data_IF_341088943819
#
_entry.id   IF_341088943819
#
_cell.length_a   1.000
_cell.length_b   1.000
_cell.length_c   1.000
_cell.angle_alpha   90.00
_cell.angle_beta   90.00
_cell.angle_gamma   90.00
#
_symmetry.space_group_name_H-M   'P 1'
#
loop_
_entity.id
_entity.type
_entity.pdbx_description
1 polymer ?
#
# COMPACT_ATOMS: atom_id res chain seq x y z
N UNK A 1 -18.46 18.60 -11.73
CA UNK A 1 -17.01 17.52 -11.91
C UNK A 1 -17.46 16.39 -11.68
N UNK A 2 -17.14 15.22 -13.05
CA UNK A 2 -17.55 13.99 -13.58
C UNK A 2 -16.57 13.41 -12.69
N UNK A 3 -16.75 12.65 -11.32
CA UNK A 3 -16.00 11.50 -10.96
C UNK A 3 -16.19 10.34 -11.58
N UNK A 4 -14.82 9.41 -12.40
CA UNK A 4 -15.46 7.86 -13.00
C UNK A 4 -14.89 7.28 -11.83
N UNK A 5 -15.98 6.29 -11.19
CA UNK A 5 -16.39 5.73 -9.91
C UNK A 5 -14.86 4.78 -9.98
N UNK A 6 -14.09 4.28 -11.13
CA UNK A 6 -13.35 3.39 -11.48
C UNK A 6 -11.69 4.18 -11.01
N UNK A 7 -11.89 5.38 -10.85
CA UNK A 7 -10.64 6.17 -10.43
C UNK A 7 -10.90 6.50 -8.73
N UNK A 8 -11.85 6.42 -8.00
CA UNK A 8 -12.21 6.62 -6.73
C UNK A 8 -11.26 6.31 -6.08
N UNK A 9 -10.70 6.94 -4.58
CA UNK A 9 -9.06 6.33 -4.23
C UNK A 9 -7.87 6.97 -4.68
N UNK A 10 -8.30 6.53 -6.22
CA UNK A 10 -6.14 7.20 -6.88
C UNK A 10 -5.75 8.13 -5.80
N UNK A 11 -6.19 9.43 -5.39
CA UNK A 11 -6.08 10.26 -4.68
C UNK A 11 -5.19 10.29 -3.38
N UNK A 12 -5.88 9.22 -2.99
CA UNK A 12 -5.41 8.49 -1.49
C UNK A 12 -4.13 7.87 -1.83
N UNK A 13 -4.29 7.10 -3.06
CA UNK A 13 -2.76 5.87 -3.29
C UNK A 13 -1.84 7.10 -3.94
N UNK A 14 -1.99 8.26 -4.27
CA UNK A 14 -1.09 9.14 -4.59
C UNK A 14 -0.40 9.71 -3.23
N UNK A 15 -1.42 10.00 -2.82
CA UNK A 15 -0.92 10.71 -1.39
C UNK A 15 0.31 9.82 -0.74
N UNK A 16 -0.35 8.17 -0.52
CA UNK A 16 0.44 7.17 0.05
C UNK A 16 1.72 7.28 -0.30
N UNK A 17 2.23 7.45 -1.92
CA UNK A 17 2.98 7.56 -2.56
C UNK A 17 4.35 8.69 -2.72
N UNK A 18 3.27 9.53 -1.88
CA UNK A 18 4.10 11.26 -1.77
C UNK A 18 4.81 10.63 0.07
N UNK A 19 3.88 10.14 0.99
CA UNK A 19 4.33 10.13 1.83
C UNK A 19 5.76 9.35 2.34
N UNK A 20 6.06 8.23 1.01
CA UNK A 20 6.68 6.84 1.32
C UNK A 20 7.66 7.82 0.18
N UNK A 21 8.09 8.42 -0.46
CA UNK A 21 9.02 9.26 -0.96
C UNK A 21 9.70 9.80 -0.11
N UNK A 22 8.64 11.04 1.12
CA UNK A 22 9.26 11.72 1.76
C UNK A 22 9.89 10.91 2.67
N UNK A 23 9.47 9.41 3.62
CA UNK A 23 10.05 8.99 3.96
C UNK A 23 11.73 8.70 4.32
N UNK A 24 11.79 8.18 2.91
CA UNK A 24 12.71 8.12 2.08
C UNK A 24 13.93 9.28 2.15
N UNK A 25 13.75 10.40 1.56
CA UNK A 25 14.29 11.18 1.99
C UNK A 25 14.62 11.93 3.20
N UNK A 26 13.28 11.70 4.09
CA UNK A 26 14.01 12.10 5.52
C UNK A 26 15.12 11.33 6.62
N UNK A 27 14.76 10.01 5.78
CA UNK A 27 16.28 8.96 6.16
C UNK A 27 15.22 8.05 7.02
N UNK A 28 13.89 7.78 7.05
CA UNK A 28 12.99 6.97 8.27
C UNK A 28 13.73 5.37 7.32
N UNK A 29 14.02 4.64 8.18
CA UNK A 29 14.72 3.05 7.76
C UNK A 29 13.21 2.09 7.61
N UNK A 30 13.14 1.58 6.88
CA UNK A 30 12.39 0.46 6.15
C UNK A 30 13.19 -0.72 6.52
N UNK A 31 12.06 -2.15 6.76
CA UNK A 31 12.73 -3.37 6.89
C UNK A 31 13.01 -3.63 5.69
N UNK A 32 12.33 -3.37 4.42
CA UNK A 32 12.57 -3.90 3.29
C UNK A 32 13.47 -2.29 2.64
N UNK A 33 14.78 -2.71 2.89
CA UNK A 33 14.90 -1.12 2.16
C UNK A 33 15.89 -1.19 0.77
N UNK A 34 16.10 -1.95 0.30
CA UNK A 34 16.18 -2.44 -0.97
C UNK A 34 14.74 -2.29 -1.97
N UNK A 35 15.02 -1.77 -3.26
CA UNK A 35 14.28 -1.90 -4.30
C UNK A 35 13.46 -3.34 -4.16
N UNK A 36 14.09 -4.37 -4.46
CA UNK A 36 13.93 -5.30 -4.62
C UNK A 36 13.41 -6.20 -3.50
N UNK A 37 13.57 -6.12 -2.61
CA UNK A 37 13.19 -6.67 -1.11
C UNK A 37 11.55 -5.56 -0.69
N UNK A 38 11.27 -4.37 -1.25
CA UNK A 38 10.37 -3.85 -1.30
C UNK A 38 9.05 -4.32 -1.96
N UNK A 39 9.55 -4.58 -3.68
CA UNK A 39 9.27 -5.33 -4.63
C UNK A 39 8.18 -6.52 -4.22
N UNK A 40 9.10 -7.29 -3.15
CA UNK A 40 8.47 -8.39 -3.17
C UNK A 40 7.95 -8.84 -2.32
N UNK A 41 7.89 -7.96 -1.15
CA UNK A 41 7.21 -7.33 -0.17
C UNK A 41 5.97 -7.07 -0.64
N UNK A 42 5.68 -5.90 -1.55
CA UNK A 42 4.81 -5.73 -2.08
C UNK A 42 3.64 -6.77 -3.38
N UNK A 43 4.14 -7.42 -3.40
CA UNK A 43 3.93 -8.62 -4.60
C UNK A 43 2.86 -9.68 -3.61
N UNK A 44 3.96 -9.81 -2.35
CA UNK A 44 3.51 -10.72 -1.36
C UNK A 44 2.51 -10.58 -0.37
N UNK A 45 2.22 -9.27 -0.10
CA UNK A 45 0.62 -8.57 0.37
C UNK A 45 -0.09 -8.35 -0.14
N UNK A 46 0.09 -8.14 -1.65
CA UNK A 46 -0.84 -8.15 -2.22
C UNK A 46 -1.86 -9.68 -2.81
N UNK A 47 -1.18 -10.29 -2.93
CA UNK A 47 -1.86 -11.81 -3.20
C UNK A 47 -1.95 -12.31 -2.11
N UNK A 48 -1.81 -11.69 -1.02
CA UNK A 48 -2.49 -12.46 0.37
C UNK A 48 -3.19 -11.36 1.16
N UNK A 49 -3.69 -10.24 0.43
CA UNK A 49 -4.11 -8.39 1.06
C UNK A 49 -5.48 -9.17 2.34
N UNK A 50 -6.13 -10.39 1.60
CA UNK A 50 -7.22 -11.05 2.68
C UNK A 50 -7.15 -11.06 3.90
N UNK A 51 -6.21 -11.70 3.44
CA UNK A 51 -5.48 -12.41 5.00
C UNK A 51 -5.41 -11.11 6.00
N UNK A 52 -4.60 -9.74 5.33
CA UNK A 52 -3.77 -9.11 6.23
C UNK A 52 -5.61 -8.49 6.94
N UNK A 53 -6.97 -8.25 6.67
CA UNK A 53 -7.79 -7.44 6.83
C UNK A 53 -8.42 -8.51 8.00
N UNK A 54 -8.70 -9.73 7.58
CA UNK A 54 -8.79 -11.23 8.12
C UNK A 54 -8.31 -11.31 9.38
N UNK A 55 -6.88 -11.24 9.60
CA UNK A 55 -6.20 -11.52 10.92
C UNK A 55 -6.53 -9.94 11.39
N UNK A 56 -6.69 -9.05 10.92
CA UNK A 56 -6.88 -7.47 11.94
C UNK A 56 -8.61 -7.05 12.17
N UNK A 57 -9.03 -8.01 11.87
CA UNK A 57 -10.53 -7.72 11.91
C UNK A 57 -11.14 -6.51 11.30
N UNK A 58 -10.41 -6.13 10.41
CA UNK A 58 -11.20 -5.16 9.02
C UNK A 58 -12.00 -5.83 8.09
N UNK A 59 -12.79 -5.29 7.54
CA UNK A 59 -13.50 -5.38 6.28
C UNK A 59 -12.97 -5.02 5.34
N UNK A 60 -12.67 -6.12 4.08
CA UNK A 60 -11.94 -5.86 2.60
C UNK A 60 -12.49 -4.91 2.00
N UNK A 61 -12.08 -3.88 1.43
CA UNK A 61 -12.67 -2.40 1.09
C UNK A 61 -12.94 -2.94 -0.35
N UNK A 62 -14.18 -2.44 -1.04
CA UNK A 62 -14.47 -2.53 -2.38
C UNK A 62 -13.46 -1.89 -3.52
N UNK A 63 -12.90 -0.87 -2.63
CA UNK A 63 -12.30 0.11 -3.49
C UNK A 63 -10.70 -0.40 -3.85
N UNK A 64 -10.14 -1.10 -5.12
CA UNK A 64 -9.35 -1.60 -5.78
C UNK A 64 -8.04 -0.70 -5.32
N UNK A 65 -8.19 0.23 -5.29
CA UNK A 65 -7.53 1.45 -4.86
C UNK A 65 -6.90 1.79 -3.31
N UNK A 66 -7.86 1.24 -2.77
CA UNK A 66 -7.42 1.13 -0.90
C UNK A 66 -6.81 -0.37 -1.24
N UNK A 67 -6.62 -0.97 -1.31
CA UNK A 67 -6.16 -2.42 -1.03
C UNK A 67 -4.91 -2.03 -1.68
N UNK A 68 -4.48 -1.78 -2.99
CA UNK A 68 -2.99 -1.36 -3.52
C UNK A 68 -2.56 0.27 -2.43
N UNK A 69 -3.28 0.68 -1.82
CA UNK A 69 -2.65 1.55 -1.16
C UNK A 69 -2.26 0.48 0.21
N UNK A 70 -2.79 0.18 0.89
CA UNK A 70 -2.58 -0.96 1.98
C UNK A 70 -1.30 -2.07 1.94
N UNK A 71 -1.75 -2.44 0.92
CA UNK A 71 -0.24 -3.29 0.09
C UNK A 71 1.04 -2.31 0.12
N UNK A 72 0.73 -1.25 -0.68
CA UNK A 72 1.76 -0.69 -0.66
C UNK A 72 2.37 -0.08 1.20
N UNK A 73 1.97 0.50 1.44
CA UNK A 73 2.01 0.77 2.81
C UNK A 73 2.83 -0.09 3.56
N UNK A 74 2.44 -1.27 3.44
CA UNK A 74 2.50 -2.72 4.76
C UNK A 74 4.01 -3.26 4.12
N UNK A 75 4.30 -2.93 2.81
CA UNK A 75 5.34 -3.67 1.81
C UNK A 75 6.61 -3.27 2.61
N UNK A 76 6.46 -1.68 3.05
CA UNK A 76 8.01 -1.32 3.74
C UNK A 76 8.58 -2.03 5.23
N UNK A 77 6.97 -3.00 5.69
CA UNK A 77 7.76 -3.45 6.76
C UNK A 77 7.55 -5.33 6.58
N UNK A 78 6.62 -6.02 5.35
CA UNK A 78 6.51 -7.03 5.16
C UNK A 78 8.12 -8.19 4.93
N UNK A 79 8.40 -8.98 5.37
CA UNK A 79 9.17 -10.12 5.57
C UNK A 79 9.02 -11.24 4.74
#
# INVERSE_FOLDING_TARGET
MSEHPGLAGREQLSQALDELQAELESGVEWENETLPQFLEGFAALLASIENTYINTGRPVPMDPWALVTDALRGARFYE
#
